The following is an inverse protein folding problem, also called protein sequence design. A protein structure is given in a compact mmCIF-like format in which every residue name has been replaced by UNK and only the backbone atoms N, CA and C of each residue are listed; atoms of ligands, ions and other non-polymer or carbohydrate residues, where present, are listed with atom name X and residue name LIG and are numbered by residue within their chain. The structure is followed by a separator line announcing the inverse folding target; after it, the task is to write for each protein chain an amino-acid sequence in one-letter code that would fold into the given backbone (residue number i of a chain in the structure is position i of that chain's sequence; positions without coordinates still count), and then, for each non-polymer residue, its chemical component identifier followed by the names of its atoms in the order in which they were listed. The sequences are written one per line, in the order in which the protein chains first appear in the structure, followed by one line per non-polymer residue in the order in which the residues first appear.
data_IF_203403705198
#
_entry.id   IF_203403705198
#
_cell.length_a   1.000
_cell.length_b   1.000
_cell.length_c   1.000
_cell.angle_alpha   90.00
_cell.angle_beta   90.00
_cell.angle_gamma   90.00
#
_symmetry.space_group_name_H-M   'P 1'
#
loop_
_entity.id
_entity.type
_entity.pdbx_description
1 polymer ?
#
# COMPACT_ATOMS: atom_id res chain seq x y z
N UNK A 1 -9.92 -4.18 36.63
CA UNK A 1 -10.61 -5.68 36.88
C UNK A 1 -9.23 -6.68 36.94
N UNK A 2 -8.83 -7.08 37.87
CA UNK A 2 -8.34 -8.55 37.91
C UNK A 2 -7.21 -8.95 37.11
N UNK A 3 -6.18 -10.05 37.51
CA UNK A 3 -5.48 -10.16 38.37
C UNK A 3 -4.38 -10.82 38.10
N UNK A 4 -2.84 -11.04 39.11
CA UNK A 4 -1.84 -12.57 39.16
C UNK A 4 -0.92 -12.78 38.03
N UNK A 5 -0.01 -12.87 38.68
CA UNK A 5 1.05 -14.36 39.28
C UNK A 5 2.06 -14.47 37.13
N UNK A 6 3.51 -14.07 37.45
CA UNK A 6 4.65 -14.90 38.37
C UNK A 6 4.33 -16.36 38.01
N UNK A 7 5.56 -16.61 36.90
CA UNK A 7 6.81 -17.13 37.29
C UNK A 7 7.47 -17.53 36.18
N UNK A 8 9.06 -17.28 36.41
CA UNK A 8 10.29 -17.86 35.26
C UNK A 8 11.19 -18.01 36.22
N UNK A 9 11.58 -19.20 35.62
CA UNK A 9 12.83 -19.92 36.08
C UNK A 9 12.81 -21.20 36.28
N UNK A 10 13.98 -21.77 34.96
CA UNK A 10 15.10 -22.72 35.05
C UNK A 10 15.79 -23.25 34.42
N UNK A 11 16.95 -22.70 33.31
CA UNK A 11 17.39 -23.41 32.65
C UNK A 11 18.32 -24.60 32.75
N UNK A 12 18.70 -25.44 32.53
CA UNK A 12 19.30 -26.33 32.55
C UNK A 12 20.07 -26.32 30.92
N UNK A 13 21.73 -26.85 30.82
CA UNK A 13 22.18 -27.57 30.05
C UNK A 13 22.01 -28.44 28.91
N UNK A 14 22.82 -28.78 27.93
CA UNK A 14 23.48 -29.92 27.27
C UNK A 14 24.25 -30.06 26.05
N UNK A 15 25.77 -29.55 26.31
CA UNK A 15 26.70 -29.52 25.15
C UNK A 15 26.66 -30.62 24.49
N UNK A 16 27.24 -30.44 23.15
CA UNK A 16 28.50 -31.06 22.39
C UNK A 16 28.12 -32.23 21.50
N UNK A 17 29.35 -32.16 20.45
CA UNK A 17 29.86 -32.66 18.98
C UNK A 17 29.53 -32.63 17.84
N UNK A 18 30.15 -32.21 17.19
CA UNK A 18 30.49 -32.28 16.19
C UNK A 18 31.46 -33.60 15.39
N UNK A 19 31.90 -33.80 14.40
CA UNK A 19 32.66 -34.28 13.46
C UNK A 19 32.65 -33.87 12.21
N UNK A 20 34.51 -33.66 11.93
CA UNK A 20 34.77 -32.80 10.46
C UNK A 20 34.49 -33.72 9.52
N UNK A 21 34.07 -33.55 7.97
CA UNK A 21 35.43 -34.56 7.10
C UNK A 21 35.78 -33.67 5.85
N UNK A 22 36.92 -33.50 5.91
CA UNK A 22 37.68 -33.41 4.44
C UNK A 22 37.66 -32.68 3.31
N UNK A 23 38.14 -31.77 2.48
CA UNK A 23 38.24 -31.28 1.88
C UNK A 23 38.81 -32.19 0.48
N UNK A 24 38.67 -32.06 -1.10
CA UNK A 24 39.60 -32.02 -2.14
C UNK A 24 38.38 -31.18 -3.14
N UNK A 25 38.99 -30.04 -3.67
CA UNK A 25 40.29 -29.97 -4.63
C UNK A 25 39.89 -30.33 -5.85
N UNK A 26 39.12 -29.53 -6.83
CA UNK A 26 39.72 -29.91 -8.23
C UNK A 26 39.17 -28.23 -8.27
N UNK A 27 39.81 -27.30 -9.46
CA UNK A 27 40.03 -26.31 -10.26
C UNK A 27 39.47 -26.85 -11.83
N UNK A 28 38.35 -26.10 -12.26
CA UNK A 28 38.45 -25.84 -13.54
C UNK A 28 38.03 -24.79 -14.04
N UNK A 29 38.09 -23.51 -14.17
CA UNK A 29 37.54 -22.22 -14.67
C UNK A 29 37.31 -22.15 -16.48
N UNK A 30 36.11 -22.47 -17.09
CA UNK A 30 36.50 -22.03 -18.73
C UNK A 30 34.74 -21.36 -18.94
N UNK A 31 35.32 -19.65 -19.46
CA UNK A 31 33.92 -19.32 -20.08
C UNK A 31 33.16 -19.56 -20.89
N UNK A 32 31.91 -19.65 -21.63
CA UNK A 32 31.47 -19.99 -22.73
C UNK A 32 31.36 -19.42 -24.12
N UNK A 33 31.93 -20.17 -24.60
CA UNK A 33 32.44 -19.83 -25.92
C UNK A 33 31.10 -19.04 -26.88
N UNK A 34 31.33 -18.43 -28.07
CA UNK A 34 30.27 -17.71 -28.88
C UNK A 34 29.90 -18.96 -29.81
N UNK A 35 29.29 -19.06 -30.22
CA UNK A 35 27.97 -19.61 -31.04
C UNK A 35 28.16 -18.64 -32.19
N UNK A 36 28.65 -19.57 -33.48
CA UNK A 36 28.23 -18.93 -34.72
C UNK A 36 27.12 -19.91 -35.40
N UNK A 37 26.17 -19.05 -35.53
CA UNK A 37 24.75 -19.48 -35.99
C UNK A 37 23.92 -18.18 -35.90
N UNK A 38 23.83 -17.05 -36.69
CA UNK A 38 23.03 -16.05 -37.08
C UNK A 38 23.62 -15.09 -38.21
N UNK A 39 23.67 -15.94 -39.28
CA UNK A 39 23.29 -15.19 -40.52
C UNK A 39 22.69 -15.98 -41.57
N UNK A 40 22.17 -14.71 -42.36
CA UNK A 40 21.13 -14.70 -43.23
C UNK A 40 19.42 -15.08 -42.99
N UNK A 41 19.23 -14.47 -42.10
CA UNK A 41 17.52 -13.61 -42.92
C UNK A 41 17.40 -12.86 -43.45
N UNK A 42 16.75 -12.59 -44.56
CA UNK A 42 16.45 -11.37 -45.28
C UNK A 42 15.12 -10.30 -44.74
N UNK A 43 15.16 -9.21 -44.69
CA UNK A 43 14.41 -8.12 -44.01
C UNK A 43 14.08 -7.59 -44.89
N UNK A 44 12.33 -7.50 -44.72
CA UNK A 44 11.72 -6.83 -45.76
C UNK A 44 11.52 -5.26 -45.77
N UNK A 45 11.70 -4.71 -47.08
CA UNK A 45 11.88 -3.36 -47.01
C UNK A 45 10.61 -2.37 -46.44
N UNK A 46 9.24 -3.65 -46.73
CA UNK A 46 8.00 -2.73 -46.32
C UNK A 46 8.14 -2.53 -44.44
N UNK A 47 9.10 -3.07 -43.60
CA UNK A 47 9.17 -2.61 -42.07
C UNK A 47 10.19 -1.53 -41.88
N UNK A 48 10.37 -0.93 -42.80
CA UNK A 48 11.84 -0.27 -42.43
C UNK A 48 10.94 1.32 -42.81
N UNK A 49 9.64 1.39 -43.62
CA UNK A 49 9.26 2.19 -44.14
C UNK A 49 7.78 2.78 -42.97
N UNK A 50 7.83 2.15 -42.08
CA UNK A 50 6.98 1.62 -40.92
C UNK A 50 7.61 2.57 -40.29
N UNK A 51 8.66 2.03 -39.60
CA UNK A 51 9.69 2.42 -38.55
C UNK A 51 9.98 4.37 -38.95
N UNK A 52 10.02 4.59 -40.09
CA UNK A 52 10.20 6.02 -40.26
C UNK A 52 9.03 7.04 -40.68
N UNK A 53 7.78 6.07 -40.15
CA UNK A 53 6.50 6.93 -40.31
C UNK A 53 5.92 7.28 -38.77
N UNK A 54 6.66 6.77 -38.10
CA UNK A 54 6.29 6.87 -36.78
C UNK A 54 6.88 7.81 -35.53
N UNK A 55 7.87 8.15 -36.61
CA UNK A 55 8.69 9.39 -35.78
C UNK A 55 8.40 10.92 -36.24
N UNK A 56 7.41 11.03 -36.67
CA UNK A 56 6.70 12.29 -37.49
C UNK A 56 5.34 12.86 -37.04
N UNK A 57 4.94 12.51 -35.80
CA UNK A 57 4.02 13.43 -35.15
C UNK A 57 3.82 13.75 -34.04
N UNK A 58 4.15 15.07 -33.43
CA UNK A 58 3.11 15.70 -32.41
C UNK A 58 3.95 17.11 -31.88
N UNK A 59 3.47 17.86 -33.15
CA UNK A 59 3.77 19.57 -32.56
C UNK A 59 2.69 19.83 -31.88
N UNK A 60 2.67 20.40 -30.69
CA UNK A 60 2.00 20.32 -29.80
C UNK A 60 0.85 21.91 -30.11
N UNK A 61 -0.48 21.30 -29.38
CA UNK A 61 -2.16 22.31 -28.95
C UNK A 61 -1.62 22.16 -27.12
N UNK A 62 -1.53 23.35 -27.28
CA UNK A 62 -1.39 23.80 -25.67
C UNK A 62 -2.60 24.22 -25.03
N UNK A 63 -3.78 23.46 -24.05
CA UNK A 63 -4.50 24.12 -23.03
C UNK A 63 -5.26 22.29 -22.21
N UNK A 64 -5.02 22.92 -21.32
CA UNK A 64 -5.18 21.03 -20.54
C UNK A 64 -3.90 21.02 -19.80
N UNK A 65 -3.29 21.65 -19.00
CA UNK A 65 -2.22 20.90 -18.12
C UNK A 65 -3.13 20.55 -17.18
N UNK A 66 -3.05 19.14 -16.89
CA UNK A 66 -3.11 18.23 -15.47
C UNK A 66 -2.10 18.80 -15.12
N UNK A 67 -1.94 18.75 -13.76
CA UNK A 67 -1.11 19.60 -12.58
C UNK A 67 0.09 17.90 -12.55
N UNK A 68 0.98 17.64 -13.42
CA UNK A 68 1.68 16.66 -12.79
C UNK A 68 2.38 17.03 -11.48
N UNK A 69 2.44 16.34 -11.03
CA UNK A 69 3.08 16.35 -9.32
C UNK A 69 4.64 15.41 -9.70
N UNK A 70 5.66 16.43 -9.33
CA UNK A 70 6.66 16.11 -9.64
C UNK A 70 7.33 14.95 -8.54
N UNK A 71 7.62 13.60 -9.14
CA UNK A 71 7.92 12.65 -8.61
C UNK A 71 8.91 12.73 -7.66
N UNK A 72 9.31 12.22 -6.62
CA UNK A 72 10.82 12.50 -5.97
C UNK A 72 11.91 11.29 -6.78
N UNK A 73 12.98 12.37 -7.16
CA UNK A 73 14.08 11.43 -7.13
C UNK A 73 14.75 11.03 -6.02
N UNK A 74 14.69 9.53 -6.45
CA UNK A 74 15.18 8.70 -5.48
C UNK A 74 16.60 8.35 -5.27
N UNK A 75 17.90 8.36 -4.54
CA UNK A 75 19.11 8.21 -4.67
C UNK A 75 19.05 6.26 -4.53
N UNK A 76 19.86 5.82 -5.88
CA UNK A 76 19.68 4.42 -5.72
C UNK A 76 20.89 3.64 -4.98
N UNK A 77 21.52 4.47 -4.63
CA UNK A 77 22.63 4.01 -3.76
C UNK A 77 21.99 2.89 -2.58
N UNK A 78 22.89 1.91 -2.36
CA UNK A 78 22.60 0.60 -1.27
C UNK A 78 22.64 1.53 0.28
N UNK A 79 21.57 1.16 0.75
CA UNK A 79 21.60 1.73 2.25
C UNK A 79 22.81 1.62 3.32
N UNK A 80 23.66 0.79 3.23
CA UNK A 80 24.63 0.81 3.87
C UNK A 80 25.62 2.15 3.23
N UNK A 81 25.95 2.40 2.30
CA UNK A 81 26.80 3.86 1.62
C UNK A 81 25.52 4.85 2.42
N UNK A 82 24.55 4.67 2.07
CA UNK A 82 23.74 5.73 2.90
C UNK A 82 23.65 5.72 4.27
N UNK A 83 23.35 5.00 5.05
CA UNK A 83 24.34 4.97 6.64
C UNK A 83 25.38 5.30 6.62
N UNK A 84 26.75 5.11 5.88
CA UNK A 84 27.57 5.67 6.10
C UNK A 84 28.10 7.52 6.06
N UNK A 85 26.58 8.20 5.58
CA UNK A 85 26.83 8.97 4.67
C UNK A 85 26.29 9.70 6.02
N UNK A 86 25.19 9.31 6.93
CA UNK A 86 24.69 9.93 7.50
C UNK A 86 25.68 9.60 9.09
N UNK A 87 26.30 8.31 8.92
CA UNK A 87 27.59 8.25 10.23
C UNK A 87 28.57 9.73 10.15
N UNK A 88 28.84 9.87 8.56
CA UNK A 88 30.29 10.41 8.50
C UNK A 88 29.82 11.63 8.76
N UNK A 89 28.59 12.56 8.48
CA UNK A 89 27.71 14.02 8.10
C UNK A 89 27.62 14.42 9.99
N UNK A 90 27.37 13.75 10.64
CA UNK A 90 27.30 14.08 12.45
C UNK A 90 28.36 14.46 12.74
N UNK A 91 29.54 14.90 12.03
CA UNK A 91 31.17 15.21 12.88
C UNK A 91 31.46 16.57 12.09
N UNK A 92 30.53 16.58 11.66
CA UNK A 92 30.65 18.77 11.13
C UNK A 92 29.35 19.26 11.20
N UNK A 93 30.10 20.64 11.74
CA UNK A 93 29.00 21.64 12.12
C UNK A 93 27.63 21.34 13.66
N UNK A 94 28.23 21.65 14.73
CA UNK A 94 27.25 22.64 15.49
C UNK A 94 27.85 23.51 16.66
N UNK A 95 28.52 24.66 16.37
CA UNK A 95 29.13 25.32 17.21
C UNK A 95 28.35 26.89 16.52
N UNK A 96 26.99 27.16 16.57
CA UNK A 96 26.87 28.28 16.75
C UNK A 96 25.36 29.09 16.15
N UNK A 97 24.65 29.61 17.54
CA UNK A 97 23.32 30.35 16.92
C UNK A 97 22.03 29.34 17.47
N UNK A 98 22.60 29.82 19.74
CA UNK A 98 21.50 29.77 20.46
C UNK A 98 21.19 31.43 20.72
N UNK A 99 20.68 32.13 20.09
CA UNK A 99 20.04 33.58 20.82
C UNK A 99 19.36 34.05 19.94
N UNK A 100 18.17 34.28 20.90
CA UNK A 100 16.84 35.18 21.07
C UNK A 100 15.76 35.14 20.05
N UNK A 101 14.40 34.85 20.73
CA UNK A 101 13.30 35.34 20.54
C UNK A 101 11.96 35.14 20.45
N UNK A 102 11.03 35.16 21.48
CA UNK A 102 9.84 35.04 21.45
C UNK A 102 9.10 35.86 21.53
N UNK A 103 7.80 36.06 20.64
CA UNK A 103 7.29 37.42 21.01
C UNK A 103 5.95 36.49 21.37
N UNK A 104 5.65 36.83 22.72
CA UNK A 104 3.96 36.69 23.22
C UNK A 104 2.82 37.45 22.67
N UNK A 105 1.55 36.09 21.70
CA UNK A 105 0.54 36.55 21.44
C UNK A 105 -0.36 37.06 22.56
N UNK A 106 -1.05 38.11 22.83
CA UNK A 106 -2.24 38.49 23.67
C UNK A 106 -3.94 38.15 23.02
N UNK A 107 -4.49 37.56 23.76
CA UNK A 107 -5.87 37.16 23.27
C UNK A 107 -6.69 38.68 23.58
N UNK A 108 -7.51 38.47 22.25
CA UNK A 108 -9.08 38.89 21.86
C UNK A 108 -10.07 37.83 21.50
N UNK A 109 -11.05 38.01 22.04
CA UNK A 109 -12.46 36.87 22.05
C UNK A 109 -13.33 37.76 21.37
N UNK A 110 -13.92 37.91 20.43
CA UNK A 110 -14.89 38.38 19.79
C UNK A 110 -16.16 37.24 19.33
N UNK A 111 -17.07 37.59 19.62
CA UNK A 111 -18.18 36.66 19.73
C UNK A 111 -19.41 37.28 18.83
N UNK A 112 -19.61 36.99 17.32
CA UNK A 112 -20.46 37.71 16.20
C UNK A 112 -21.35 36.51 16.31
N UNK A 113 -22.41 36.51 16.47
CA UNK A 113 -24.16 35.82 16.23
C UNK A 113 -24.46 36.16 15.07
N UNK A 114 -24.50 34.94 14.22
CA UNK A 114 -25.66 35.47 12.67
C UNK A 114 -26.50 34.24 13.02
N UNK A 115 -27.76 34.83 12.53
CA UNK A 115 -28.92 34.17 12.43
C UNK A 115 -29.69 32.93 11.19
N UNK A 116 -30.67 32.92 11.43
CA UNK A 116 -31.74 32.39 10.33
C UNK A 116 -32.25 32.61 9.39
N UNK A 117 -32.54 31.70 8.29
CA UNK A 117 -33.47 32.47 7.23
C UNK A 117 -33.16 33.13 6.29
N UNK A 118 -33.32 32.56 4.69
CA UNK A 118 -34.57 32.40 3.88
C UNK A 118 -34.87 31.69 3.09
N UNK A 119 -36.18 31.10 2.48
CA UNK A 119 -36.27 30.10 1.87
C UNK A 119 -36.59 30.27 0.35
N UNK A 120 -36.43 28.88 -0.36
CA UNK A 120 -37.63 29.47 -1.47
C UNK A 120 -36.79 29.68 -2.87
N UNK A 121 -36.73 28.26 -3.98
CA UNK A 121 -37.54 28.48 -4.95
C UNK A 121 -37.34 27.50 -5.58
N UNK A 122 -38.53 26.55 -5.84
CA UNK A 122 -39.44 25.67 -6.64
C UNK A 122 -39.35 26.32 -8.01
N UNK A 123 -39.49 25.37 -9.67
CA UNK A 123 -39.76 25.76 -10.11
C UNK A 123 -39.66 24.40 -11.19
N UNK A 124 -41.06 24.24 -11.91
CA UNK A 124 -42.06 23.13 -12.65
C UNK A 124 -41.39 22.52 -13.51
N UNK A 125 -41.87 20.80 -13.86
CA UNK A 125 -42.17 20.17 -14.93
C UNK A 125 -41.28 20.57 -16.43
N UNK A 126 -41.44 19.22 -17.10
CA UNK A 126 -42.35 19.08 -18.09
C UNK A 126 -42.10 17.66 -18.06
N UNK A 127 -43.26 16.86 -18.30
CA UNK A 127 -43.56 15.87 -18.46
C UNK A 127 -43.43 15.30 -20.29
N UNK A 128 -43.77 14.48 -20.83
CA UNK A 128 -43.97 13.27 -21.88
C UNK A 128 -43.11 12.19 -22.09
N UNK A 129 -43.23 11.02 -22.43
CA UNK A 129 -44.77 10.62 -22.58
C UNK A 129 -44.79 8.63 -23.13
N UNK A 130 -45.08 8.12 -22.52
CA UNK A 130 -44.93 6.28 -23.15
C UNK A 130 -45.84 6.33 -24.66
N UNK A 131 -45.22 5.09 -25.32
CA UNK A 131 -45.95 4.74 -25.95
C UNK A 131 -45.22 3.85 -27.74
N UNK A 132 -45.32 2.57 -27.30
CA UNK A 132 -45.68 1.46 -28.21
C UNK A 132 -44.84 0.58 -28.59
N UNK A 133 -45.43 -0.48 -28.11
CA UNK A 133 -45.53 -1.88 -28.51
C UNK A 133 -46.53 -2.01 -29.37
N UNK A 134 -45.63 -2.66 -30.51
CA UNK A 134 -46.85 -3.09 -31.79
C UNK A 134 -45.85 -4.13 -32.26
N UNK A 135 -46.33 -5.55 -32.52
CA UNK A 135 -45.81 -6.65 -32.23
C UNK A 135 -45.43 -7.02 -34.08
N UNK A 136 -44.80 -8.15 -34.40
CA UNK A 136 -45.22 -8.42 -35.51
C UNK A 136 -44.73 -10.11 -35.28
N UNK A 137 -45.59 -11.00 -36.12
CA UNK A 137 -45.52 -12.48 -36.03
C UNK A 137 -44.51 -13.31 -36.93
N UNK A 138 -44.49 -14.33 -36.79
CA UNK A 138 -43.83 -15.50 -37.66
C UNK A 138 -42.78 -15.64 -38.24
N UNK A 139 -41.94 -16.45 -37.53
CA UNK A 139 -41.23 -17.40 -38.50
C UNK A 139 -40.77 -18.50 -37.22
N UNK A 140 -41.06 -19.79 -37.87
CA UNK A 140 -40.66 -21.17 -37.17
C UNK A 140 -39.40 -21.67 -37.54
N UNK A 141 -38.18 -22.06 -37.25
CA UNK A 141 -37.09 -23.01 -37.24
C UNK A 141 -35.96 -22.46 -36.12
N UNK A 142 -35.60 -23.83 -35.18
CA UNK A 142 -34.86 -23.99 -34.54
C UNK A 142 -35.15 -24.00 -32.66
N UNK A 143 -35.70 -25.16 -32.51
CA UNK A 143 -35.70 -26.18 -31.43
C UNK A 143 -34.87 -26.46 -31.04
N UNK A 144 -33.69 -25.52 -30.52
CA UNK A 144 -32.33 -26.50 -29.33
C UNK A 144 -31.66 -25.28 -29.19
N UNK A 145 -32.28 -24.75 -27.78
CA UNK A 145 -31.62 -23.52 -27.05
C UNK A 145 -32.30 -23.52 -25.61
N UNK A 146 -32.90 -24.15 -25.09
CA UNK A 146 -33.28 -24.16 -24.39
C UNK A 146 -32.44 -24.04 -22.38
N UNK A 147 -31.13 -24.75 -22.51
CA UNK A 147 -30.77 -24.72 -21.14
C UNK A 147 -29.33 -23.99 -21.13
N UNK A 148 -29.22 -23.29 -22.13
CA UNK A 148 -28.24 -22.14 -22.50
C UNK A 148 -28.70 -20.81 -22.25
N UNK A 149 -30.28 -20.60 -22.50
CA UNK A 149 -30.79 -19.21 -22.30
C UNK A 149 -31.59 -19.06 -20.93
N UNK A 150 -31.66 -20.05 -20.40
CA UNK A 150 -32.27 -20.30 -18.71
C UNK A 150 -30.98 -19.39 -17.90
N UNK A 151 -29.96 -20.56 -18.26
CA UNK A 151 -28.89 -19.78 -17.34
C UNK A 151 -28.21 -18.36 -17.50
N UNK A 152 -28.12 -18.31 -18.80
CA UNK A 152 -27.98 -16.65 -19.17
C UNK A 152 -28.90 -15.78 -18.34
N UNK A 153 -29.69 -16.12 -18.41
CA UNK A 153 -31.04 -14.72 -18.07
C UNK A 153 -31.24 -15.52 -16.73
N UNK A 154 -30.95 -16.47 -15.82
CA UNK A 154 -30.53 -16.34 -14.68
C UNK A 154 -29.42 -15.20 -13.94
N UNK A 155 -28.15 -15.29 -14.81
CA UNK A 155 -26.74 -15.06 -14.97
C UNK A 155 -27.07 -13.54 -14.84
N UNK A 156 -28.23 -13.13 -15.69
CA UNK A 156 -28.21 -11.80 -16.45
C UNK A 156 -29.10 -11.35 -15.20
N UNK A 157 -30.28 -12.01 -14.69
CA UNK A 157 -30.82 -11.53 -13.64
C UNK A 157 -30.62 -11.32 -11.91
N UNK A 158 -29.26 -11.92 -12.50
CA UNK A 158 -28.98 -11.97 -10.90
C UNK A 158 -27.67 -10.44 -10.79
N UNK A 159 -27.70 -9.56 -12.10
CA UNK A 159 -26.66 -8.48 -12.40
C UNK A 159 -27.79 -7.42 -12.36
N UNK A 160 -29.15 -7.56 -12.47
CA UNK A 160 -29.95 -6.50 -12.65
C UNK A 160 -30.67 -6.00 -11.66
N UNK A 161 -30.87 -6.69 -10.22
CA UNK A 161 -31.71 -6.43 -9.41
C UNK A 161 -31.09 -6.25 -8.14
N UNK A 162 -30.43 -5.21 -7.64
CA UNK A 162 -30.39 -4.96 -6.23
C UNK A 162 -31.32 -3.90 -6.08
N UNK A 163 -32.44 -3.69 -5.44
CA UNK A 163 -32.89 -2.92 -5.09
C UNK A 163 -32.47 -1.52 -4.47
N UNK A 164 -32.73 -0.50 -5.24
CA UNK A 164 -32.04 0.76 -5.29
C UNK A 164 -31.03 0.97 -6.39
N UNK A 165 -31.21 2.04 -7.33
CA UNK A 165 -30.31 2.48 -8.43
C UNK A 165 -29.49 3.42 -8.38
N UNK A 166 -28.41 2.72 -7.73
CA UNK A 166 -27.04 2.83 -7.19
C UNK A 166 -26.11 2.85 -8.43
N UNK A 167 -25.16 3.40 -9.32
CA UNK A 167 -24.79 3.19 -10.22
C UNK A 167 -23.30 2.61 -9.11
N UNK A 168 -22.81 1.69 -9.86
CA UNK A 168 -22.14 0.53 -9.15
C UNK A 168 -20.91 1.28 -8.58
N UNK A 169 -20.68 2.64 -9.36
CA UNK A 169 -19.21 3.34 -9.45
C UNK A 169 -19.18 3.92 -7.81
N UNK A 170 -20.06 3.87 -7.45
CA UNK A 170 -19.89 4.84 -5.68
C UNK A 170 -20.34 4.24 -4.55
N UNK A 171 -19.85 2.36 -5.09
CA UNK A 171 -20.37 1.88 -4.11
C UNK A 171 -18.79 1.48 -3.04
N UNK A 172 -18.41 1.92 -2.01
CA UNK A 172 -17.38 1.55 -0.91
C UNK A 172 -17.49 0.36 -0.85
N UNK A 173 -16.22 -0.45 -1.06
CA UNK A 173 -15.92 -2.07 -0.59
C UNK A 173 -15.49 -2.21 0.73
N UNK A 174 -16.02 -1.98 1.59
CA UNK A 174 -15.55 -2.56 3.25
C UNK A 174 -15.41 -4.61 3.75
N UNK A 175 -15.79 -5.05 2.95
CA UNK A 175 -15.68 -6.21 3.36
C UNK A 175 -15.19 -7.28 1.73
N UNK A 176 -14.46 -8.28 2.26
CA UNK A 176 -13.91 -9.19 0.86
C UNK A 176 -14.25 -10.77 1.63
N UNK A 177 -15.03 -11.54 0.43
CA UNK A 177 -14.92 -12.69 1.37
C UNK A 177 -14.11 -13.69 1.55
N UNK A 178 -12.85 -13.78 1.16
CA UNK A 178 -11.79 -14.54 1.44
C UNK A 178 -11.62 -13.96 2.66
N UNK A 179 -11.59 -12.95 3.39
CA UNK A 179 -11.48 -12.44 4.62
C UNK A 179 -12.49 -12.31 5.96
N UNK A 180 -12.96 -13.52 6.08
CA UNK A 180 -14.28 -13.19 7.24
C UNK A 180 -14.07 -12.00 8.33
N UNK A 181 -13.22 -11.95 8.95
CA UNK A 181 -13.40 -10.91 9.80
C UNK A 181 -13.56 -9.36 9.26
N UNK A 182 -13.58 -9.15 8.35
CA UNK A 182 -14.07 -8.17 7.32
C UNK A 182 -15.51 -7.99 7.06
N UNK A 183 -16.10 -9.15 7.16
CA UNK A 183 -17.87 -9.60 7.07
C UNK A 183 -18.27 -9.05 8.36
N UNK A 184 -17.35 -9.69 9.20
CA UNK A 184 -18.28 -9.76 10.95
C UNK A 184 -18.00 -8.37 11.29
N UNK A 185 -17.23 -7.58 11.23
CA UNK A 185 -17.02 -6.41 11.95
C UNK A 185 -16.90 -5.34 10.58
N UNK A 186 -18.33 -4.67 10.03
CA UNK A 186 -17.91 -3.99 9.02
C UNK A 186 -17.96 -2.61 9.61
N UNK A 187 -17.29 -1.36 9.03
CA UNK A 187 -17.19 0.10 9.10
C UNK A 187 -18.45 0.41 9.00
N UNK A 188 -19.16 1.20 9.52
CA UNK A 188 -20.24 2.75 8.99
C UNK A 188 -20.02 2.86 7.82
N UNK A 189 -21.22 3.24 7.03
CA UNK A 189 -21.50 3.77 5.85
C UNK A 189 -22.44 5.26 5.94
N UNK A 190 -22.36 6.50 5.45
CA UNK A 190 -23.41 7.03 5.43
C UNK A 190 -24.60 6.68 4.66
N UNK A 191 -25.82 6.66 5.27
CA UNK A 191 -27.05 6.81 4.04
C UNK A 191 -26.76 8.13 2.90
N UNK A 192 -27.51 7.57 1.85
CA UNK A 192 -27.90 9.34 1.27
C UNK A 192 -28.05 10.35 1.83
N UNK A 193 -29.24 10.16 3.02
CA UNK A 193 -30.13 11.07 4.11
C UNK A 193 -28.92 11.53 4.97
N UNK A 194 -28.38 10.66 5.30
CA UNK A 194 -27.23 10.76 6.69
C UNK A 194 -26.65 12.29 6.60
N UNK A 195 -27.15 12.93 8.20
CA UNK A 195 -26.27 14.01 8.61
C UNK A 195 -25.00 14.17 8.74
N UNK A 196 -24.35 12.95 9.13
CA UNK A 196 -23.01 12.85 8.83
C UNK A 196 -22.57 12.42 7.93
N UNK A 197 -21.77 13.92 7.21
CA UNK A 197 -21.08 13.85 6.04
C UNK A 197 -19.70 13.74 6.30
N UNK A 198 -18.73 12.50 5.34
CA UNK A 198 -17.57 12.28 4.94
C UNK A 198 -17.21 11.66 6.30
N UNK A 199 -17.69 10.80 6.70
CA UNK A 199 -17.47 9.21 7.94
C UNK A 199 -16.03 8.78 7.76
N UNK A 200 -15.09 9.25 6.56
CA UNK A 200 -13.92 8.55 6.21
C UNK A 200 -13.95 6.62 6.44
N UNK A 201 -14.63 6.41 6.04
CA UNK A 201 -15.21 5.20 6.30
C UNK A 201 -13.75 3.93 5.57
N UNK A 202 -13.52 2.99 5.94
CA UNK A 202 -12.33 2.04 5.29
C UNK A 202 -12.50 1.26 4.25
N UNK A 203 -11.64 1.42 3.38
CA UNK A 203 -11.58 0.76 2.16
C UNK A 203 -10.81 -0.69 2.65
N UNK A 204 -11.27 -1.85 1.66
CA UNK A 204 -11.36 -3.13 2.48
C UNK A 204 -9.97 -3.44 1.41
N UNK A 205 -9.68 -3.15 0.29
CA UNK A 205 -8.86 -3.83 -0.64
C UNK A 205 -8.09 -2.37 -1.77
N UNK A 206 -8.52 -1.29 -1.55
CA UNK A 206 -8.07 -0.15 -2.06
C UNK A 206 -7.25 0.98 -1.08
N UNK A 207 -5.88 1.55 -1.14
CA UNK A 207 -5.67 2.86 -0.44
C UNK A 207 -6.04 3.82 -1.49
N UNK A 208 -7.45 3.87 -0.88
CA UNK A 208 -7.67 5.12 -1.88
C UNK A 208 -7.43 6.55 -0.80
N UNK A 209 -7.16 7.16 -1.48
CA UNK A 209 -6.54 8.82 -1.57
C UNK A 209 -7.49 10.06 -2.10
N UNK A 210 -7.30 11.21 -1.61
CA UNK A 210 -8.03 12.15 -2.32
C UNK A 210 -7.45 12.40 -3.80
N UNK A 211 -5.81 12.28 -3.94
CA UNK A 211 -5.60 12.30 -5.26
C UNK A 211 -5.75 11.23 -6.11
N UNK A 212 -6.14 9.99 -5.31
CA UNK A 212 -5.76 8.69 -6.24
C UNK A 212 -7.31 7.61 -5.36
N UNK A 213 -8.58 8.41 -5.90
CA UNK A 213 -9.82 7.78 -5.06
C UNK A 213 -9.94 6.16 -5.22
N UNK A 214 -9.42 5.69 -6.03
CA UNK A 214 -9.43 3.98 -6.88
C UNK A 214 -8.21 3.67 -6.36
N UNK A 215 -7.25 4.17 -5.43
CA UNK A 215 -6.03 3.81 -5.47
C UNK A 215 -4.97 3.24 -6.54
N UNK A 216 -4.22 2.09 -6.23
CA UNK A 216 -3.13 1.87 -7.40
C UNK A 216 -3.81 1.20 -8.20
N UNK A 217 -3.52 1.80 -9.20
CA UNK A 217 -4.90 0.95 -10.71
C UNK A 217 -3.64 0.49 -12.08
N UNK A 218 -2.37 0.86 -11.57
CA UNK A 218 -1.36 0.74 -12.62
C UNK A 218 -1.23 -0.79 -12.75
N UNK A 219 -1.02 -1.61 -14.35
CA UNK A 219 -1.22 -3.03 -14.05
C UNK A 219 -2.15 -4.06 -13.20
N UNK A 220 -3.42 -3.28 -13.58
CA UNK A 220 -4.68 -3.58 -12.70
C UNK A 220 -4.52 -3.76 -11.57
N UNK A 221 -3.53 -3.50 -10.59
CA UNK A 221 -3.00 -3.22 -8.85
C UNK A 221 -4.88 -3.73 -8.03
N UNK A 222 -6.22 -3.09 -8.29
CA UNK A 222 -6.57 -2.75 -7.28
C UNK A 222 -7.45 -4.29 -7.72
N UNK A 223 -7.86 -4.27 -8.91
CA UNK A 223 -8.58 -5.61 -9.15
C UNK A 223 -7.61 -6.98 -8.73
N UNK A 224 -6.53 -7.13 -8.64
CA UNK A 224 -5.74 -8.32 -8.87
C UNK A 224 -5.84 -8.43 -7.33
N UNK A 225 -5.85 -7.79 -6.69
CA UNK A 225 -5.66 -7.64 -5.54
C UNK A 225 -6.89 -7.30 -4.08
N UNK A 226 -7.81 -7.33 -5.24
CA UNK A 226 -9.52 -7.01 -4.55
C UNK A 226 -9.63 -8.16 -3.59
N UNK A 227 -9.17 -8.99 -4.11
CA UNK A 227 -9.31 -10.96 -2.54
C UNK A 227 -8.65 -10.58 -1.58
N UNK A 228 -7.66 -9.88 -0.95
CA UNK A 228 -7.16 -9.53 0.41
C UNK A 228 -7.30 -7.93 0.28
N UNK A 229 -7.21 -7.94 1.92
CA UNK A 229 -7.15 -6.61 2.39
C UNK A 229 -5.78 -5.78 2.22
N UNK A 230 -5.89 -4.32 2.15
CA UNK A 230 -4.67 -3.51 2.33
C UNK A 230 -3.52 -4.03 2.85
N UNK A 231 -3.79 -4.30 4.25
CA UNK A 231 -2.51 -4.73 4.99
C UNK A 231 -2.14 -5.87 4.67
N UNK A 232 -3.15 -6.70 4.18
CA UNK A 232 -2.38 -8.27 3.29
C UNK A 232 -1.42 -8.27 2.13
N UNK A 233 -1.78 -7.09 1.45
CA UNK A 233 -1.47 -6.30 0.55
C UNK A 233 -0.39 -6.13 0.21
N UNK A 234 -0.05 -5.30 1.65
CA UNK A 234 1.48 -4.67 2.25
C UNK A 234 2.24 -6.08 2.24
N UNK A 235 2.07 -6.93 3.07
CA UNK A 235 2.82 -8.23 3.39
C UNK A 235 2.78 -9.20 2.46
N UNK A 236 1.95 -9.13 1.13
CA UNK A 236 2.11 -10.23 0.35
C UNK A 236 3.57 -10.12 -0.68
N UNK A 237 4.03 -8.87 -1.15
CA UNK A 237 5.59 -8.79 -1.00
C UNK A 237 6.51 -10.12 -0.61
N UNK A 238 6.46 -10.26 0.86
CA UNK A 238 7.38 -10.69 1.24
C UNK A 238 6.77 -12.52 0.79
N UNK A 239 5.70 -12.83 1.03
CA UNK A 239 5.02 -14.23 0.84
C UNK A 239 5.46 -15.01 -0.41
N UNK A 240 6.65 -15.53 -1.08
CA UNK A 240 7.39 -15.37 -2.21
C UNK A 240 6.57 -16.65 -2.78
N UNK A 241 6.04 -17.25 -1.89
CA UNK A 241 5.33 -18.62 -2.22
C UNK A 241 3.86 -18.96 -2.50
N UNK A 242 3.33 -17.80 -1.66
CA UNK A 242 1.85 -17.27 -1.68
C UNK A 242 1.23 -18.48 -1.13
N UNK A 243 1.20 -18.70 0.24
CA UNK A 243 0.96 -19.95 0.89
C UNK A 243 0.40 -19.27 2.19
N UNK A 244 0.39 -17.94 2.01
CA UNK A 244 -0.11 -17.22 3.29
C UNK A 244 0.59 -17.16 4.59
N UNK A 245 2.21 -17.66 4.35
CA UNK A 245 2.70 -17.93 5.33
C UNK A 245 4.23 -17.31 5.48
N UNK A 246 4.26 -16.31 6.12
CA UNK A 246 5.86 -15.27 6.00
C UNK A 246 6.76 -15.76 7.01
N UNK A 247 7.63 -16.67 6.39
CA UNK A 247 9.06 -17.41 7.00
C UNK A 247 10.13 -16.44 7.27
N UNK A 248 11.13 -16.69 8.45
CA UNK A 248 12.35 -15.65 8.57
C UNK A 248 12.91 -15.68 7.27
N UNK A 249 12.76 -16.18 6.65
CA UNK A 249 13.60 -16.49 5.41
C UNK A 249 13.13 -15.54 4.57
N UNK A 250 11.88 -15.62 4.57
CA UNK A 250 10.91 -14.58 3.11
C UNK A 250 11.03 -13.11 3.50
N UNK A 251 11.13 -12.84 4.90
CA UNK A 251 11.33 -11.63 5.44
C UNK A 251 12.77 -10.78 4.95
N UNK A 252 13.83 -11.87 5.22
CA UNK A 252 15.25 -11.79 4.73
C UNK A 252 15.03 -11.80 3.23
N UNK A 253 14.95 -12.00 2.40
CA UNK A 253 15.09 -12.11 1.05
C UNK A 253 14.22 -10.64 0.39
N UNK A 254 13.07 -10.54 1.23
CA UNK A 254 11.58 -9.37 0.40
C UNK A 254 12.71 -8.04 0.97
N UNK A 255 13.44 -7.58 1.88
CA UNK A 255 14.04 -6.27 2.59
C UNK A 255 15.45 -6.49 1.55
N UNK A 256 15.92 -7.32 1.62
CA UNK A 256 17.36 -7.71 0.71
C UNK A 256 16.91 -7.04 -0.70
N UNK A 257 15.92 -7.80 -1.28
CA UNK A 257 15.25 -7.35 -2.70
C UNK A 257 15.08 -5.25 -2.62
N UNK A 258 14.73 -5.13 -1.31
CA UNK A 258 14.17 -3.84 -1.13
C UNK A 258 15.47 -2.89 -0.94
N UNK A 259 16.75 -2.98 -0.83
CA UNK A 259 17.59 -3.09 -0.54
C UNK A 259 18.50 -2.37 0.72
N UNK A 260 17.59 -2.85 1.86
CA UNK A 260 18.46 -2.84 3.41
C UNK A 260 19.78 -3.67 3.48
N UNK A 261 20.60 -4.21 1.85
CA UNK A 261 22.09 -5.09 2.59
C UNK A 261 21.44 -6.39 4.11
N UNK A 262 22.17 -6.80 3.78
CA UNK A 262 22.52 -8.19 4.91
C UNK A 262 22.32 -7.90 6.24
N UNK A 263 22.69 -6.71 7.24
CA UNK A 263 22.70 -6.50 8.27
C UNK A 263 21.20 -6.44 8.78
N UNK A 264 20.66 -4.80 7.80
CA UNK A 264 19.20 -4.43 8.21
C UNK A 264 18.47 -5.41 7.85
N UNK A 265 18.55 -6.54 7.03
CA UNK A 265 17.72 -7.44 6.59
C UNK A 265 17.62 -8.41 8.07
N UNK A 266 18.74 -8.69 8.44
CA UNK A 266 18.79 -9.77 9.22
C UNK A 266 17.71 -8.80 11.08
N UNK A 267 18.42 -7.57 10.85
CA UNK A 267 17.41 -6.58 11.81
C UNK A 267 16.01 -6.62 11.31
N UNK A 268 15.67 -6.85 10.75
CA UNK A 268 14.40 -6.68 10.52
C UNK A 268 13.94 -8.32 10.72
N UNK A 269 14.43 -9.44 10.01
CA UNK A 269 14.11 -10.66 10.68
C UNK A 269 13.65 -10.62 12.31
N UNK A 270 14.26 -10.08 12.67
CA UNK A 270 14.54 -10.88 14.25
C UNK A 270 13.45 -9.90 15.23
N UNK A 271 13.40 -8.31 14.54
CA UNK A 271 12.23 -7.68 15.05
C UNK A 271 10.88 -8.21 14.56
N UNK A 272 10.52 -8.27 13.42
CA UNK A 272 9.26 -8.75 12.61
C UNK A 272 8.71 -10.17 13.34
N UNK A 273 9.97 -11.10 13.23
CA UNK A 273 9.32 -12.33 13.67
C UNK A 273 8.85 -12.40 14.93
N UNK A 274 10.08 -12.25 15.93
CA UNK A 274 9.95 -11.76 17.17
C UNK A 274 8.57 -10.85 18.28
N UNK A 275 8.39 -10.20 17.40
CA UNK A 275 6.60 -9.74 17.84
C UNK A 275 5.47 -9.74 16.97
N UNK A 276 5.55 -10.52 15.59
CA UNK A 276 4.25 -10.83 14.83
C UNK A 276 4.06 -12.04 14.77
N UNK A 277 5.05 -13.11 15.16
CA UNK A 277 4.74 -14.77 14.87
C UNK A 277 3.67 -14.99 16.07
N UNK A 278 3.53 -15.10 16.79
CA UNK A 278 2.78 -15.39 17.94
C UNK A 278 1.38 -14.16 17.92
N UNK A 279 1.49 -13.21 17.82
CA UNK A 279 -0.43 -12.64 17.41
C UNK A 279 -0.86 -13.02 16.06
N UNK A 280 -0.06 -13.74 15.49
CA UNK A 280 -1.16 -13.71 14.08
C UNK A 280 -1.20 -15.53 13.84
N UNK A 281 -0.87 -16.12 15.02
CA UNK A 281 -1.07 -17.69 15.08
C UNK A 281 -2.43 -17.90 14.92
N UNK A 282 -2.92 -19.19 15.02
CA UNK A 282 -4.59 -19.98 14.58
C UNK A 282 -4.54 -20.51 15.88
N UNK A 283 -3.48 -21.34 16.82
CA UNK A 283 -3.25 -21.83 18.18
C UNK A 283 -2.61 -20.85 19.08
N UNK A 284 -2.38 -21.52 20.66
CA UNK A 284 -2.49 -21.08 21.73
C UNK A 284 -0.68 -21.38 21.98
N UNK A 285 -0.07 -22.60 21.14
CA UNK A 285 0.95 -22.57 21.44
C UNK A 285 2.29 -22.18 20.48
N UNK A 286 2.89 -21.51 20.87
CA UNK A 286 3.86 -20.58 20.25
C UNK A 286 4.28 -21.64 18.60
N UNK A 287 4.95 -20.55 17.86
CA UNK A 287 5.81 -21.68 16.47
C UNK A 287 7.21 -21.70 16.70
N UNK A 288 7.83 -22.93 17.11
CA UNK A 288 8.88 -22.97 17.32
C UNK A 288 10.15 -22.13 15.86
N UNK A 289 9.29 -21.84 14.98
CA UNK A 289 9.69 -21.47 13.59
C UNK A 289 9.81 -20.13 13.17
N UNK A 290 8.74 -19.06 14.29
CA UNK A 290 8.73 -17.89 14.09
C UNK A 290 8.03 -17.37 13.13
N UNK A 291 6.71 -18.10 12.36
CA UNK A 291 6.52 -17.98 11.51
C UNK A 291 5.19 -16.92 11.46
N UNK A 292 5.04 -16.00 10.28
CA UNK A 292 3.71 -14.63 10.51
C UNK A 292 2.94 -15.27 9.45
N UNK A 293 1.64 -15.19 9.94
CA UNK A 293 0.27 -15.80 9.20
C UNK A 293 -0.36 -14.49 8.94
N UNK A 294 -0.30 -14.53 7.33
CA UNK A 294 -1.05 -13.68 6.65
C UNK A 294 -2.62 -13.12 7.03
N UNK A 295 -3.27 -14.66 7.23
CA UNK A 295 -4.91 -15.13 7.58
C UNK A 295 -5.50 -13.83 8.58
N UNK A 296 -4.44 -13.58 9.63
CA UNK A 296 -4.50 -12.83 11.16
C UNK A 296 -3.50 -11.76 11.07
N UNK A 297 -2.92 -11.29 10.16
CA UNK A 297 -1.86 -10.13 10.09
C UNK A 297 -2.70 -8.81 10.79
N UNK A 298 -3.57 -8.68 10.71
CA UNK A 298 -4.45 -7.61 10.96
C UNK A 298 -4.36 -7.53 12.56
N UNK A 299 -4.10 -8.71 13.28
CA UNK A 299 -3.76 -8.71 14.85
C UNK A 299 -2.46 -8.19 15.10
N UNK A 300 -1.37 -7.77 14.54
CA UNK A 300 -0.36 -7.17 14.81
C UNK A 300 0.06 -5.95 14.35
N UNK A 301 -1.47 -4.92 14.66
CA UNK A 301 -1.59 -3.69 14.96
C UNK A 301 -1.43 -2.78 15.78
N UNK A 302 -0.60 -2.00 16.11
CA UNK A 302 -0.32 -1.34 17.12
C UNK A 302 -1.39 -0.62 17.84
N UNK A 303 -0.99 0.35 18.95
CA UNK A 303 -2.01 1.57 19.15
C UNK A 303 -1.17 3.20 18.77
N UNK A 304 -0.04 2.77 18.73
CA UNK A 304 0.89 3.92 18.76
C UNK A 304 1.25 4.83 17.15
N UNK A 305 0.43 3.50 15.97
CA UNK A 305 0.41 3.65 14.42
C UNK A 305 -0.23 4.76 13.95
N UNK A 306 -0.32 5.15 12.57
CA UNK A 306 -0.55 6.20 11.96
C UNK A 306 -2.43 6.05 12.14
N UNK A 307 -2.79 5.25 12.65
CA UNK A 307 -4.65 4.56 12.17
C UNK A 307 -4.71 4.41 10.85
N UNK A 308 -3.84 4.35 9.77
CA UNK A 308 -4.16 4.34 8.37
C UNK A 308 -4.83 2.69 8.31
N UNK A 309 -4.22 1.85 9.34
CA UNK A 309 -5.22 0.60 8.95
C UNK A 309 -5.87 0.73 10.42
N UNK A 310 -7.58 -0.20 9.90
CA UNK A 310 -8.12 -0.42 11.26
C UNK A 310 -8.10 -2.01 11.66
N UNK A 311 -8.41 -2.24 12.69
CA UNK A 311 -8.46 -3.16 13.40
C UNK A 311 -8.97 -4.69 12.31
N UNK A 312 -9.27 -4.39 11.47
CA UNK A 312 -9.05 -5.50 10.39
C UNK A 312 -8.43 -5.32 9.09
N UNK A 313 -7.26 -4.76 9.01
CA UNK A 313 -6.12 -4.22 7.92
C UNK A 313 -6.98 -3.51 6.98
N UNK A 314 -8.01 -2.87 6.99
CA UNK A 314 -8.58 -2.09 5.83
C UNK A 314 -8.14 -0.82 6.07
N UNK A 315 -7.92 -0.19 4.61
CA UNK A 315 -7.40 1.19 4.51
C UNK A 315 -8.12 2.07 5.13
N UNK A 316 -7.94 3.46 5.87
CA UNK A 316 -8.59 4.41 6.37
C UNK A 316 -8.20 5.71 5.89
N UNK A 317 -9.09 5.87 4.48
CA UNK A 317 -8.58 7.36 4.07
C UNK A 317 -8.35 8.29 4.82
N UNK A 318 -8.90 8.87 5.64
CA UNK A 318 -9.13 9.91 6.38
C UNK A 318 -7.70 9.70 7.27
N UNK A 319 -7.50 8.94 7.83
CA UNK A 319 -6.36 8.54 9.20
C UNK A 319 -5.17 8.75 8.32
N UNK A 320 -4.85 8.45 6.62
CA UNK A 320 -3.92 8.63 5.83
C UNK A 320 -3.79 9.97 5.59
N UNK A 321 -4.95 10.95 4.99
CA UNK A 321 -4.90 12.23 5.07
C UNK A 321 -4.39 12.96 6.07
N UNK A 322 -5.11 12.61 6.78
CA UNK A 322 -4.66 13.21 8.16
C UNK A 322 -3.26 12.99 8.86
N UNK A 323 -2.53 12.22 8.26
CA UNK A 323 -1.30 12.60 7.92
C UNK A 323 -0.29 13.55 7.77
N UNK A 324 -0.54 14.24 6.49
CA UNK A 324 -0.78 15.55 5.88
C UNK A 324 -1.15 16.39 6.48
N UNK A 325 -2.44 16.28 6.49
CA UNK A 325 -3.24 17.63 6.83
C UNK A 325 -2.76 18.24 8.64
N UNK A 326 -2.11 17.06 9.70
CA UNK A 326 -1.79 17.67 11.32
C UNK A 326 -0.13 17.84 10.89
N UNK A 327 0.64 17.36 10.29
CA UNK A 327 1.78 17.19 10.39
C UNK A 327 2.67 17.76 9.16
N UNK A 328 2.48 17.87 8.16
CA UNK A 328 2.94 18.04 6.82
C UNK A 328 2.08 19.56 6.65
N UNK A 329 1.01 20.14 7.42
CA UNK A 329 0.31 21.72 6.83
C UNK A 329 0.16 21.45 5.67
N UNK A 330 -0.62 20.54 5.12
CA UNK A 330 -0.98 20.16 3.92
C UNK A 330 -0.46 20.27 3.21
N UNK A 331 1.09 19.64 2.76
CA UNK A 331 1.57 19.11 1.38
C UNK A 331 1.64 17.89 1.07
N UNK A 332 1.60 17.49 -0.09
CA UNK A 332 1.96 16.44 -0.93
C UNK A 332 2.75 15.45 -0.20
N UNK A 333 3.57 16.17 0.65
CA UNK A 333 5.36 15.10 1.24
C UNK A 333 5.20 15.82 2.53
N UNK A 334 6.16 14.06 3.34
CA UNK A 334 6.56 14.41 4.24
C UNK A 334 8.61 14.63 5.05
N UNK A 335 8.50 15.41 5.97
CA UNK A 335 9.98 15.19 5.88
C UNK A 335 10.23 13.97 7.15
N UNK A 336 11.55 13.92 7.48
CA UNK A 336 11.54 13.31 8.94
C UNK A 336 11.56 13.93 10.14
N UNK A 337 10.54 15.47 10.04
CA UNK A 337 10.70 16.37 10.80
C UNK A 337 9.24 16.05 11.20
N UNK A 338 8.36 16.41 10.22
CA UNK A 338 7.10 15.76 10.17
C UNK A 338 6.80 14.51 10.84
N UNK A 339 7.70 13.45 10.45
CA UNK A 339 7.21 12.31 11.08
C UNK A 339 7.75 12.18 12.54
N UNK A 340 8.79 13.23 12.71
CA UNK A 340 9.16 12.58 14.30
C UNK A 340 8.17 13.63 15.21
N UNK A 341 7.57 14.52 14.32
CA UNK A 341 6.31 15.02 15.16
C UNK A 341 4.75 14.32 14.96
N UNK A 342 4.46 13.50 14.32
CA UNK A 342 3.49 12.47 14.24
C UNK A 342 3.80 11.46 14.95
N UNK A 343 5.60 10.76 14.97
CA UNK A 343 5.34 9.75 15.71
C UNK A 343 5.07 10.12 17.36
N UNK A 344 5.52 11.22 17.91
CA UNK A 344 5.28 11.93 19.20
C UNK A 344 3.62 11.84 19.14
N UNK A 345 2.95 12.25 18.41
CA UNK A 345 1.62 12.74 18.07
C UNK A 345 0.85 11.40 18.12
N UNK A 346 0.90 10.57 18.26
CA UNK A 346 0.05 9.29 17.94
C UNK A 346 0.49 8.29 19.57
N UNK A 347 1.48 8.75 20.22
CA UNK A 347 1.90 7.48 21.14
C UNK A 347 0.41 8.06 22.19
N UNK A 348 0.11 6.33 22.23
CA UNK A 348 -0.52 5.87 23.28
C UNK A 348 0.48 5.35 24.66
N UNK A 349 -0.14 5.84 25.69
CA UNK A 349 0.53 6.05 26.91
C UNK A 349 0.76 4.37 27.23
N UNK A 350 0.42 3.56 27.26
CA UNK A 350 0.37 1.98 27.49
C UNK A 350 1.39 1.05 26.44
N UNK A 351 1.88 1.63 25.56
CA UNK A 351 2.13 1.03 24.38
C UNK A 351 3.40 0.77 23.92
N UNK A 352 4.72 0.61 24.57
CA UNK A 352 5.72 0.89 24.20
C UNK A 352 6.22 -0.40 23.37
N UNK A 353 5.84 -0.80 22.89
CA UNK A 353 5.78 -2.03 22.04
C UNK A 353 5.65 -1.33 20.57
N UNK A 354 4.52 -0.54 20.29
CA UNK A 354 3.85 0.21 19.61
C UNK A 354 4.92 1.46 19.72
N UNK A 355 5.20 2.06 20.30
CA UNK A 355 6.29 3.26 20.36
C UNK A 355 7.50 2.61 19.38
N UNK A 356 8.31 1.74 19.58
CA UNK A 356 9.19 0.70 18.96
C UNK A 356 8.99 0.45 17.44
N UNK A 357 7.41 0.14 17.49
CA UNK A 357 6.97 -0.19 16.02
C UNK A 357 7.18 0.59 15.28
N UNK A 358 6.15 1.34 15.53
CA UNK A 358 6.16 3.06 14.80
C UNK A 358 7.71 3.53 14.17
N UNK A 359 8.73 3.82 15.34
CA UNK A 359 9.58 4.02 14.91
C UNK A 359 10.86 3.52 13.89
N UNK A 360 10.39 2.09 14.41
CA UNK A 360 11.04 1.04 12.79
C UNK A 360 10.37 0.94 11.51
N UNK A 361 8.86 1.21 11.58
CA UNK A 361 8.49 1.45 10.76
C UNK A 361 8.76 2.66 9.39
N UNK A 362 8.60 3.52 10.24
CA UNK A 362 8.94 4.89 9.29
C UNK A 362 10.57 5.29 9.00
N UNK A 363 11.77 4.54 10.27
CA UNK A 363 12.76 4.86 9.81
C UNK A 363 12.74 3.70 8.36
N UNK A 364 12.40 2.29 8.71
CA UNK A 364 12.44 1.26 7.57
C UNK A 364 11.61 2.43 5.78
N UNK A 365 10.81 2.71 6.05
CA UNK A 365 10.31 3.61 5.04
C UNK A 365 11.75 4.74 4.77
N UNK A 366 11.61 5.68 5.18
CA UNK A 366 13.11 6.60 5.39
C UNK A 366 14.22 5.91 4.46
N UNK A 367 14.67 4.95 4.94
CA UNK A 367 15.99 4.30 4.56
C UNK A 367 15.57 3.77 3.21
N UNK A 368 14.18 3.13 3.13
CA UNK A 368 13.78 2.67 1.57
C UNK A 368 13.82 3.43 0.64
N UNK A 369 12.90 4.87 0.73
CA UNK A 369 12.84 5.48 -0.25
C UNK A 369 14.06 6.40 -0.70
N UNK A 370 14.71 7.13 0.51
CA UNK A 370 16.17 7.52 0.98
C UNK A 370 16.01 8.33 -0.18
N UNK A 371 15.06 10.03 0.40
CA UNK A 371 14.80 11.10 -0.87
C UNK A 371 15.46 11.75 -0.71
N UNK A 372 16.39 12.29 -2.45
CA UNK A 372 17.37 13.23 -2.29
C UNK A 372 17.22 14.85 -1.64
N UNK A 373 16.26 15.37 -1.45
CA UNK A 373 15.43 15.87 -0.98
C UNK A 373 15.21 16.33 0.81
N UNK A 374 15.02 14.85 0.91
CA UNK A 374 14.56 14.46 1.95
C UNK A 374 12.68 14.65 2.57
N UNK A 375 12.29 14.83 1.06
CA UNK A 375 10.55 14.53 0.83
C UNK A 375 10.44 13.49 0.70
N UNK A 376 9.46 13.10 1.32
CA UNK A 376 8.86 11.63 1.32
C UNK A 376 7.51 12.19 0.52
N UNK A 377 6.82 11.72 -0.69
CA UNK A 377 5.80 12.14 -1.40
C UNK A 377 5.07 11.37 -0.88
N UNK A 378 3.60 11.90 -0.78
CA UNK A 378 2.11 11.12 -0.65
C UNK A 378 2.12 9.70 -1.41
N UNK A 379 2.20 9.93 -2.35
CA UNK A 379 1.79 9.06 -3.19
C UNK A 379 2.51 7.38 -3.00
N UNK A 380 4.01 7.43 -3.10
CA UNK A 380 4.80 6.49 -2.39
C UNK A 380 4.86 6.59 -1.24
N UNK A 381 4.27 6.94 -0.10
CA UNK A 381 4.05 6.56 1.60
C UNK A 381 2.74 5.53 1.03
N UNK A 382 1.74 6.17 0.52
CA UNK A 382 0.36 5.60 -0.27
C UNK A 382 0.54 4.17 -0.65
N UNK A 383 1.60 4.14 -1.44
CA UNK A 383 2.47 2.72 -2.36
C UNK A 383 2.81 1.91 -1.23
N UNK A 384 2.98 2.31 -0.43
CA UNK A 384 3.58 1.23 0.63
C UNK A 384 2.80 0.48 1.51
N UNK A 385 1.07 1.68 1.53
CA UNK A 385 0.32 0.68 2.58
C UNK A 385 -0.30 -0.01 1.64
N UNK A 386 -0.49 -0.04 0.17
CA UNK A 386 -0.80 -1.42 -0.38
C UNK A 386 0.19 -2.28 -1.21
N UNK A 387 1.45 -2.02 -0.63
CA UNK A 387 2.64 -2.93 -0.96
C UNK A 387 3.06 -2.77 -2.45
N UNK A 388 2.11 -2.13 -3.01
CA UNK A 388 2.79 -1.88 -4.59
C UNK A 388 4.05 -1.43 -4.82
N UNK A 389 4.80 -0.06 -4.27
CA UNK A 389 5.69 0.18 -4.30
C UNK A 389 6.74 -0.43 -4.09
N UNK A 390 7.20 -1.50 -3.36
CA UNK A 390 7.55 -2.73 -2.96
C UNK A 390 8.64 -3.41 -3.96
N UNK A 391 6.99 -3.75 -4.96
CA UNK A 391 7.38 -4.10 -6.48
C UNK A 391 8.27 -3.77 -7.49
N UNK A 392 7.71 -2.19 -7.25
CA UNK A 392 8.16 -1.22 -8.31
C UNK A 392 9.76 -1.07 -7.72
N UNK A 393 9.86 -1.20 -6.47
CA UNK A 393 11.72 -1.18 -6.06
C UNK A 393 12.67 -1.84 -6.59
N UNK A 394 11.76 -3.31 -5.91
CA UNK A 394 12.91 -4.19 -6.22
C UNK A 394 12.65 -4.86 -7.82
N UNK A 395 11.97 -4.25 -8.77
CA UNK A 395 11.97 -4.41 -10.30
C UNK A 395 12.86 -2.99 -10.54
N UNK A 396 12.97 -2.43 -9.93
CA UNK A 396 13.99 -1.22 -10.02
C UNK A 396 15.72 -1.86 -10.48
N UNK A 397 15.91 -2.42 -8.92
CA UNK A 397 16.92 -2.59 -8.45
C UNK A 397 17.34 -4.07 -8.85
N UNK A 398 16.44 -5.10 -9.74
CA UNK A 398 16.50 -5.88 -10.66
C UNK A 398 17.24 -5.57 -11.95
N UNK A 399 16.86 -4.49 -12.32
CA UNK A 399 16.99 -4.35 -13.86
C UNK A 399 18.30 -3.33 -14.22
N UNK A 400 18.52 -3.08 -12.71
CA UNK A 400 19.85 -2.06 -12.95
C UNK A 400 19.47 -0.89 -13.71
N UNK A 401 18.16 -0.40 -13.94
CA UNK A 401 17.90 0.85 -14.76
C UNK A 401 16.94 1.67 -13.62
N UNK A 402 18.15 3.33 -13.66
CA UNK A 402 17.31 4.38 -13.05
C UNK A 402 15.94 4.51 -13.89
N UNK A 403 14.88 5.15 -12.90
CA UNK A 403 13.61 5.17 -13.60
C UNK A 403 13.45 6.39 -14.55
N UNK A 404 13.43 6.50 -15.45
CA UNK A 404 12.82 7.57 -16.42
C UNK A 404 11.28 7.14 -16.72
N UNK A 405 9.96 7.72 -16.14
CA UNK A 405 8.74 7.16 -16.60
C UNK A 405 8.39 7.42 -18.11
N UNK A 406 7.48 6.32 -18.81
CA UNK A 406 6.81 7.00 -19.96
C UNK A 406 5.67 7.01 -19.52
#
# INVERSE_FOLDING_TARGET
MSSAYLLASHSKHADAVLPNYRQQGLLSNNPPQDDPLLKDLPMDRAQVDKLHRLSETTTADPQIQHQKQPSAQWNDQPITDQLNKLSNGSAEDNSSKLSNGVPAIDGSRDEGKYSDDYSSKANHDTTASDDSLKGCRHCQHCQHGGQAKEHASIEIKQREITAEGRSRENSVVRSIQPVPITIKRKPFIARPDSKLRHAGTARAHIAATEDKPYGTTHKDWARNHSHQTVLQQHCDFFDTDRDGIIWPQDTFSGFHKLGFGIILSLVAVFVIHANFSYPTLPTWLPDPFFRVYLTNIHKDKHGSDSGTYDHEGRFVPQKFEDIFEKYAEGRDYVTIWDVSNMMKGQRCIADPIGWGGAFFEWLATYLMLWPEDGRMMKEDIRGIYDGSLFYKIAARRASNKAYGYE
#
